data_IF_697817228018
#
_entry.id   IF_697817228018
#
_cell.length_a   1.000
_cell.length_b   1.000
_cell.length_c   1.000
_cell.angle_alpha   90.00
_cell.angle_beta   90.00
_cell.angle_gamma   90.00
#
_symmetry.space_group_name_H-M   'P 1'
#
loop_
_entity.id
_entity.type
_entity.pdbx_description
1 polymer ?
#
# COMPACT_ATOMS: atom_id res chain seq x y z
N UNK A 1 5.51 3.69 21.30
CA UNK A 1 4.21 2.73 21.61
C UNK A 1 3.82 2.32 20.39
N UNK A 2 3.69 0.97 20.47
CA UNK A 2 4.03 -0.10 19.17
C UNK A 2 2.10 0.35 18.47
N UNK A 3 1.74 0.66 17.73
CA UNK A 3 0.77 0.47 17.08
C UNK A 3 0.31 -0.71 16.77
N UNK A 4 -1.15 -0.97 17.85
CA UNK A 4 -1.56 -2.57 17.61
C UNK A 4 -1.96 -2.48 16.04
N UNK A 5 -1.07 -3.28 15.07
CA UNK A 5 -1.94 -3.25 13.90
C UNK A 5 -2.57 -4.04 13.93
N UNK A 6 -3.86 -3.59 12.93
CA UNK A 6 -5.08 -4.22 13.07
C UNK A 6 -5.28 -5.55 11.77
N UNK A 7 -5.90 -7.13 12.48
CA UNK A 7 -5.77 -7.41 11.63
C UNK A 7 -5.64 -7.77 10.05
N UNK A 8 -6.49 -6.63 9.99
CA UNK A 8 -6.86 -6.46 8.13
C UNK A 8 -5.31 -5.08 7.77
N UNK A 9 -4.72 -4.40 8.43
CA UNK A 9 -3.40 -3.63 8.09
C UNK A 9 -1.99 -4.96 7.28
N UNK A 10 -2.41 -5.87 8.15
CA UNK A 10 -1.37 -7.20 8.36
C UNK A 10 -1.62 -8.48 6.95
N UNK A 11 -2.83 -8.21 7.01
CA UNK A 11 -3.24 -8.87 5.89
C UNK A 11 -3.02 -8.34 4.19
N UNK A 12 -3.09 -6.95 4.53
CA UNK A 12 -2.80 -5.95 3.01
C UNK A 12 -1.37 -5.73 3.04
N UNK A 13 -0.71 -6.26 4.21
CA UNK A 13 0.80 -6.23 3.67
C UNK A 13 1.18 -7.69 3.27
N UNK A 14 0.02 -8.59 3.92
CA UNK A 14 0.22 -9.78 2.81
C UNK A 14 0.33 -9.99 1.88
N UNK A 15 -1.01 -9.43 0.99
CA UNK A 15 -1.39 -9.65 0.11
C UNK A 15 -0.53 -9.09 -0.93
N UNK A 16 0.26 -7.80 -0.79
CA UNK A 16 1.06 -6.92 -1.24
C UNK A 16 2.32 -7.81 -1.90
N UNK A 17 2.68 -8.04 -0.93
CA UNK A 17 3.91 -8.90 -0.88
C UNK A 17 3.54 -9.88 -1.79
N UNK A 18 2.14 -10.81 -1.75
CA UNK A 18 2.26 -11.99 -2.68
C UNK A 18 1.82 -11.63 -3.60
N UNK A 19 1.11 -10.34 -4.10
CA UNK A 19 0.60 -10.15 -5.18
C UNK A 19 1.81 -10.34 -6.29
N UNK A 20 3.18 -9.42 -5.66
CA UNK A 20 4.19 -9.66 -6.08
C UNK A 20 4.90 -10.65 -7.15
N UNK A 21 4.83 -11.71 -6.19
CA UNK A 21 4.94 -13.16 -6.31
C UNK A 21 4.06 -13.79 -7.54
N UNK A 22 3.03 -13.49 -7.75
CA UNK A 22 2.15 -13.89 -8.46
C UNK A 22 2.64 -14.17 -9.80
N UNK A 23 3.26 -15.28 -10.14
CA UNK A 23 3.56 -15.55 -11.74
C UNK A 23 2.00 -15.73 -12.62
N UNK A 24 1.71 -15.05 -13.29
CA UNK A 24 0.35 -14.92 -14.32
C UNK A 24 0.26 -16.38 -14.49
N UNK A 25 -0.50 -16.61 -13.81
CA UNK A 25 -1.70 -18.02 -14.13
C UNK A 25 -3.27 -17.54 -13.88
N UNK A 26 -3.73 -17.81 -15.43
CA UNK A 26 -5.03 -17.43 -15.18
C UNK A 26 -6.09 -18.13 -14.27
N UNK A 27 -5.96 -18.93 -13.69
CA UNK A 27 -7.05 -19.99 -12.79
C UNK A 27 -6.65 -19.47 -11.57
N UNK A 28 -8.28 -19.64 -11.17
CA UNK A 28 -8.20 -19.59 -9.86
C UNK A 28 -7.20 -19.98 -8.75
N UNK A 29 -6.96 -19.26 -7.95
CA UNK A 29 -5.38 -19.23 -6.41
C UNK A 29 -6.18 -20.61 -5.69
N UNK A 30 -5.78 -21.57 -6.12
CA UNK A 30 -5.69 -22.50 -4.62
C UNK A 30 -5.48 -22.35 -3.38
N UNK A 31 -5.88 -23.33 -2.02
CA UNK A 31 -4.74 -22.31 -0.82
C UNK A 31 -3.33 -23.25 -0.77
N UNK A 32 -3.53 -24.16 -1.65
CA UNK A 32 -2.04 -24.55 -1.25
C UNK A 32 -0.88 -23.50 -2.60
N UNK A 33 -1.60 -23.27 -3.90
CA UNK A 33 -0.75 -21.88 -4.20
C UNK A 33 -0.83 -20.64 -3.66
N UNK A 34 -1.62 -20.47 -2.64
CA UNK A 34 -1.36 -18.75 -1.83
C UNK A 34 -0.65 -19.57 -0.30
N UNK A 35 -0.74 -20.73 0.21
CA UNK A 35 0.58 -21.23 1.16
C UNK A 35 1.88 -21.05 0.89
N UNK A 36 2.42 -21.23 -0.97
CA UNK A 36 3.28 -21.07 -1.43
C UNK A 36 3.94 -19.33 -1.64
N UNK A 37 2.56 -18.62 -1.82
CA UNK A 37 2.76 -17.66 -1.64
C UNK A 37 3.50 -16.76 -0.54
N UNK A 38 2.47 -16.82 0.39
CA UNK A 38 3.07 -17.02 1.81
C UNK A 38 4.22 -16.68 2.30
N UNK A 39 4.43 -18.39 1.86
CA UNK A 39 6.19 -18.47 2.02
C UNK A 39 7.25 -18.05 1.77
N UNK A 40 6.59 -17.49 0.10
CA UNK A 40 7.38 -17.25 -0.75
C UNK A 40 7.50 -15.26 -0.17
N UNK A 41 6.64 -14.89 0.08
CA UNK A 41 6.30 -13.53 0.75
C UNK A 41 7.09 -13.37 2.17
N UNK A 42 7.23 -14.35 2.95
CA UNK A 42 8.23 -14.12 4.44
C UNK A 42 9.63 -14.37 4.02
N UNK A 43 10.26 -15.36 3.41
CA UNK A 43 11.05 -15.37 2.71
C UNK A 43 12.04 -14.30 2.48
N UNK A 44 10.88 -13.63 1.22
CA UNK A 44 11.71 -11.97 0.59
C UNK A 44 11.67 -11.53 2.00
N UNK A 45 10.82 -11.33 2.50
CA UNK A 45 10.92 -10.01 3.83
C UNK A 45 12.06 -10.47 4.93
N UNK A 46 12.23 -12.09 5.32
CA UNK A 46 13.37 -12.15 6.23
C UNK A 46 14.38 -11.81 5.48
N UNK A 47 14.66 -12.12 4.37
CA UNK A 47 16.03 -11.58 3.59
C UNK A 47 16.41 -9.67 3.71
N UNK A 48 15.08 -8.93 3.42
CA UNK A 48 14.71 -7.60 3.63
C UNK A 48 15.69 -6.92 5.15
N UNK A 49 14.74 -7.97 5.84
CA UNK A 49 15.03 -7.89 7.74
C UNK A 49 16.39 -8.20 7.73
N UNK A 50 17.28 -9.01 7.28
CA UNK A 50 18.22 -9.34 7.13
C UNK A 50 19.32 -8.43 6.87
N UNK A 51 19.59 -7.81 5.65
CA UNK A 51 19.28 -6.77 5.30
C UNK A 51 19.60 -4.93 5.94
N UNK A 52 18.42 -5.02 6.50
CA UNK A 52 18.19 -4.21 7.52
C UNK A 52 18.85 -3.96 8.29
N UNK A 53 19.60 -5.40 9.39
CA UNK A 53 20.29 -5.46 10.56
C UNK A 53 21.54 -5.00 10.29
N UNK A 54 21.58 -5.94 8.89
CA UNK A 54 23.61 -5.66 8.21
C UNK A 54 23.53 -4.12 8.32
N UNK A 55 22.44 -3.60 7.45
CA UNK A 55 22.98 -2.03 6.84
C UNK A 55 23.05 -0.91 8.32
N UNK A 56 21.85 -1.49 9.19
CA UNK A 56 22.05 -0.46 10.75
C UNK A 56 23.01 -0.89 11.17
N UNK A 57 24.33 -2.23 11.35
CA UNK A 57 25.35 -2.49 12.17
C UNK A 57 26.13 -1.87 11.18
N UNK A 58 26.16 -1.69 9.78
CA UNK A 58 27.14 -0.85 8.98
C UNK A 58 27.21 0.89 9.02
N UNK A 59 25.98 1.25 9.24
CA UNK A 59 25.49 2.49 10.03
C UNK A 59 26.20 2.91 11.15
N UNK A 60 25.83 2.01 12.55
CA UNK A 60 26.32 1.92 14.08
C UNK A 60 28.16 2.04 13.73
N UNK A 61 28.87 1.25 12.86
CA UNK A 61 30.08 1.15 13.09
C UNK A 61 30.77 2.97 12.32
N UNK A 62 30.06 2.55 11.44
CA UNK A 62 30.65 4.12 10.82
C UNK A 62 30.32 5.23 11.64
N UNK A 63 29.12 5.44 12.62
CA UNK A 63 28.95 6.23 13.87
C UNK A 63 29.99 6.04 14.60
N UNK A 64 30.78 5.13 15.15
CA UNK A 64 31.45 4.83 16.23
C UNK A 64 32.93 5.32 15.75
N UNK A 65 33.43 5.04 13.90
CA UNK A 65 34.59 5.53 13.64
C UNK A 65 34.62 6.82 13.60
N UNK A 66 33.29 7.52 13.69
CA UNK A 66 33.46 9.17 13.06
C UNK A 66 33.32 9.69 14.68
N UNK A 67 33.07 9.34 15.65
CA UNK A 67 33.47 9.83 16.89
C UNK A 67 34.68 9.63 17.47
N UNK A 68 35.46 8.10 17.02
CA UNK A 68 36.97 7.90 17.46
C UNK A 68 37.25 8.85 16.91
N UNK A 69 37.08 9.48 15.36
CA UNK A 69 37.92 10.50 14.56
C UNK A 69 38.02 11.88 15.02
N UNK A 70 36.54 11.82 16.08
CA UNK A 70 36.34 13.40 16.65
C UNK A 70 37.32 13.64 17.70
N UNK A 71 37.07 12.33 18.34
CA UNK A 71 38.86 12.67 19.53
C UNK A 71 39.67 13.30 19.09
N UNK A 72 40.01 12.82 18.00
CA UNK A 72 41.87 12.76 17.44
C UNK A 72 41.74 13.87 16.65
N UNK A 73 40.63 14.83 16.15
CA UNK A 73 40.97 15.62 15.07
C UNK A 73 39.98 16.85 15.87
N UNK A 74 39.65 16.95 16.19
CA UNK A 74 38.67 18.16 16.54
C UNK A 74 39.38 19.29 17.03
N UNK A 75 39.65 20.34 16.14
CA UNK A 75 40.55 21.51 16.37
C UNK A 75 39.55 22.93 17.20
N UNK A 76 38.19 22.89 17.18
CA UNK A 76 37.29 24.11 17.27
C UNK A 76 35.91 22.99 17.55
N UNK A 77 35.55 23.61 18.49
CA UNK A 77 33.73 23.22 18.98
C UNK A 77 32.68 23.43 17.94
N UNK A 78 33.00 23.76 16.57
CA UNK A 78 32.36 23.92 15.56
C UNK A 78 32.29 22.61 14.98
N UNK A 79 33.57 22.25 14.43
CA UNK A 79 33.76 21.05 13.86
C UNK A 79 33.36 19.43 14.54
N UNK A 80 33.67 19.88 16.11
CA UNK A 80 32.99 18.43 17.05
C UNK A 80 31.61 19.09 16.88
N UNK A 81 31.06 19.46 16.99
CA UNK A 81 29.58 19.74 16.71
C UNK A 81 28.93 19.28 15.37
N UNK A 82 29.68 19.35 14.68
CA UNK A 82 29.06 19.01 13.07
C UNK A 82 29.42 17.35 12.61
N UNK A 83 30.38 16.80 13.53
CA UNK A 83 30.92 15.49 13.76
C UNK A 83 29.76 14.46 14.31
N UNK A 84 29.06 15.23 15.37
CA UNK A 84 28.41 15.14 16.14
C UNK A 84 26.72 14.32 15.39
N UNK A 85 26.71 15.55 15.36
CA UNK A 85 25.62 15.80 14.59
C UNK A 85 25.45 15.08 13.62
N UNK A 86 26.36 14.24 12.55
CA UNK A 86 26.35 13.47 11.50
C UNK A 86 26.23 12.17 11.84
N UNK A 87 27.07 11.60 12.95
CA UNK A 87 27.18 10.82 13.97
C UNK A 87 25.64 10.27 14.47
N UNK A 88 25.14 11.21 15.30
CA UNK A 88 23.54 11.32 15.33
C UNK A 88 22.26 10.59 14.31
N UNK A 89 22.84 11.58 13.20
CA UNK A 89 21.60 11.15 12.46
C UNK A 89 22.16 9.87 11.71
N UNK A 90 23.55 9.24 11.39
CA UNK A 90 23.57 8.00 11.32
C UNK A 90 22.99 6.86 11.81
N UNK A 91 23.14 6.83 13.42
CA UNK A 91 22.62 6.20 14.47
C UNK A 91 21.25 6.64 14.64
N UNK A 92 20.10 7.64 14.18
CA UNK A 92 19.15 7.64 14.12
C UNK A 92 18.24 6.34 12.39
N UNK A 93 19.61 6.46 11.39
CA UNK A 93 18.52 5.63 10.22
C UNK A 93 19.33 4.30 10.52
N UNK A 94 20.16 4.01 11.93
CA UNK A 94 20.36 2.62 12.12
C UNK A 94 18.74 1.92 13.24
N UNK A 95 18.60 2.69 14.32
CA UNK A 95 17.45 2.74 15.09
C UNK A 95 16.17 2.52 14.35
N UNK A 96 15.79 3.24 13.29
CA UNK A 96 14.63 3.30 12.57
C UNK A 96 15.10 1.94 11.82
N UNK A 97 15.85 1.73 10.69
CA UNK A 97 15.85 0.27 10.25
C UNK A 97 16.19 -0.99 11.63
N UNK A 98 16.50 -0.78 12.46
CA UNK A 98 16.34 -2.07 12.98
C UNK A 98 14.74 -2.03 14.02
N UNK A 99 13.70 -0.81 14.07
CA UNK A 99 12.47 -0.67 14.04
C UNK A 99 11.92 -1.84 13.40
N UNK A 100 11.96 -1.78 12.13
CA UNK A 100 11.31 -2.62 10.97
C UNK A 100 11.84 -3.82 11.68
N UNK A 101 12.87 -4.61 11.67
CA UNK A 101 13.52 -5.72 12.06
C UNK A 101 12.47 -6.58 13.17
N UNK A 102 12.43 -5.50 14.42
CA UNK A 102 11.76 -5.92 15.35
C UNK A 102 9.90 -5.99 15.25
N UNK A 103 9.40 -5.46 14.67
CA UNK A 103 8.22 -5.64 14.23
C UNK A 103 8.08 -7.03 13.98
N UNK A 104 8.89 -7.58 12.67
CA UNK A 104 8.77 -9.07 11.77
C UNK A 104 7.99 -10.29 12.40
N UNK A 105 8.73 -10.65 13.78
CA UNK A 105 8.17 -11.44 14.67
C UNK A 105 6.89 -11.35 14.82
N UNK A 106 6.04 -10.24 15.63
CA UNK A 106 4.56 -10.09 15.81
C UNK A 106 3.81 -10.02 14.35
N UNK A 107 4.65 -9.47 13.00
CA UNK A 107 3.63 -9.90 11.95
C UNK A 107 3.51 -11.29 11.75
N UNK A 108 4.92 -12.13 11.64
CA UNK A 108 4.63 -13.36 11.63
C UNK A 108 3.40 -13.97 12.16
N UNK A 109 3.74 -13.92 13.72
CA UNK A 109 2.47 -14.42 14.70
C UNK A 109 1.10 -14.01 14.19
N UNK A 110 0.99 -13.24 13.54
CA UNK A 110 -0.23 -12.08 13.40
C UNK A 110 -0.88 -13.16 11.65
N UNK A 111 0.38 -13.06 11.08
CA UNK A 111 -0.06 -13.95 9.72
C UNK A 111 -0.65 -15.33 9.70
N UNK A 112 -0.21 -15.69 10.85
CA UNK A 112 -0.73 -17.57 11.02
C UNK A 112 -1.91 -17.35 11.50
N UNK A 113 -2.69 -16.33 11.53
CA UNK A 113 -4.05 -16.30 12.34
C UNK A 113 -4.76 -15.93 10.99
N UNK A 114 -5.96 -16.84 11.39
CA UNK A 114 -7.25 -17.31 10.16
C UNK A 114 -7.87 -16.33 9.60
N UNK A 115 -8.52 -15.61 10.14
CA UNK A 115 -8.54 -13.94 9.70
C UNK A 115 -8.17 -13.09 8.95
N UNK A 116 -6.41 -13.24 9.43
CA UNK A 116 -5.79 -12.18 8.88
C UNK A 116 -5.31 -13.51 7.14
N UNK A 117 -4.99 -14.52 7.30
CA UNK A 117 -5.34 -15.59 6.05
C UNK A 117 -6.38 -15.22 5.47
N UNK A 118 -7.48 -15.30 5.93
CA UNK A 118 -8.80 -15.36 5.08
C UNK A 118 -8.78 -14.11 4.03
N UNK A 119 -8.99 -13.02 4.91
CA UNK A 119 -9.00 -11.69 4.30
C UNK A 119 -8.11 -11.18 3.04
N UNK A 120 -6.44 -11.61 3.44
CA UNK A 120 -5.23 -11.63 2.30
C UNK A 120 -6.15 -12.21 1.31
N UNK A 121 -6.60 -13.42 1.55
CA UNK A 121 -6.64 -14.60 0.22
C UNK A 121 -8.39 -13.63 -0.59
N UNK A 122 -8.98 -13.16 0.12
CA UNK A 122 -10.38 -12.72 -0.29
C UNK A 122 -9.67 -11.06 -0.97
N UNK A 123 -9.15 -10.80 -0.74
CA UNK A 123 -8.35 -9.35 -1.05
C UNK A 123 -7.48 -9.71 -2.58
N UNK A 124 -6.70 -10.74 -2.49
CA UNK A 124 -5.56 -11.28 -3.41
C UNK A 124 -6.83 -11.90 -4.59
N UNK A 125 -7.32 -12.51 -4.27
CA UNK A 125 -8.99 -12.95 -4.89
C UNK A 125 -9.63 -12.01 -6.28
N UNK A 126 -9.73 -10.92 -5.34
CA UNK A 126 -10.60 -9.64 -5.59
C UNK A 126 -9.99 -9.14 -6.92
N UNK A 127 -8.66 -8.76 -6.47
CA UNK A 127 -7.82 -8.25 -7.04
C UNK A 127 -7.56 -8.85 -8.69
N UNK A 128 -7.25 -10.15 -8.42
CA UNK A 128 -7.44 -10.65 -9.56
C UNK A 128 -8.68 -10.54 -10.89
N UNK A 129 -9.35 -11.47 -9.88
CA UNK A 129 -10.75 -11.37 -10.71
C UNK A 129 -11.29 -9.86 -11.47
N UNK A 130 -11.44 -9.16 -10.76
CA UNK A 130 -11.65 -7.69 -11.11
C UNK A 130 -10.26 -6.95 -11.84
N UNK A 131 -9.37 -7.52 -12.24
CA UNK A 131 -8.48 -6.30 -12.36
C UNK A 131 -8.57 -5.14 -13.47
N UNK A 132 -8.99 -6.09 -14.42
CA UNK A 132 -9.44 -5.02 -15.71
C UNK A 132 -9.82 -3.74 -14.96
N UNK A 133 -11.29 -3.94 -14.51
CA UNK A 133 -12.09 -2.85 -13.61
C UNK A 133 -11.25 -1.95 -12.84
N UNK A 134 -10.27 -2.56 -12.14
CA UNK A 134 -9.60 -2.08 -10.82
C UNK A 134 -8.65 -1.29 -12.05
N UNK A 135 -8.20 -1.22 -12.73
CA UNK A 135 -6.74 -0.97 -13.42
C UNK A 135 -7.25 0.27 -14.34
N UNK A 136 -9.32 0.12 -15.17
CA UNK A 136 -9.28 1.08 -15.65
C UNK A 136 -9.98 2.19 -14.65
N UNK A 137 -10.70 2.05 -13.51
CA UNK A 137 -10.78 2.81 -12.81
C UNK A 137 -9.73 3.93 -12.37
N UNK A 138 -8.69 3.33 -11.79
CA UNK A 138 -7.54 3.82 -11.26
C UNK A 138 -6.85 4.60 -12.81
N UNK A 139 -6.84 4.30 -14.56
CA UNK A 139 -6.84 4.65 -15.25
C UNK A 139 -7.33 5.99 -15.46
N UNK A 140 -8.49 5.69 -14.98
CA UNK A 140 -9.48 7.39 -14.99
C UNK A 140 -9.20 8.57 -14.30
N UNK A 141 -8.39 8.21 -13.62
CA UNK A 141 -8.23 9.29 -12.72
C UNK A 141 -6.95 9.71 -12.58
N UNK A 142 -6.17 9.03 -13.29
CA UNK A 142 -4.61 9.84 -13.52
C UNK A 142 -4.21 9.81 -14.19
N UNK A 143 -3.61 11.80 -13.94
CA UNK A 143 -4.05 12.25 -14.97
C UNK A 143 -2.23 12.75 -15.34
N UNK A 144 -1.72 12.50 -16.78
CA UNK A 144 -0.84 12.65 -17.30
C UNK A 144 0.22 11.08 -16.99
N UNK A 145 -0.02 10.39 -16.47
CA UNK A 145 0.19 9.21 -16.31
C UNK A 145 -0.23 8.30 -16.75
N UNK A 146 0.12 6.81 -17.19
CA UNK A 146 -0.04 5.56 -17.64
C UNK A 146 0.14 5.00 -16.33
N UNK A 147 -1.08 4.00 -16.13
CA UNK A 147 -0.83 2.93 -14.58
C UNK A 147 0.34 2.00 -14.92
N UNK A 148 0.92 1.53 -16.11
CA UNK A 148 1.46 0.70 -16.66
C UNK A 148 2.87 1.31 -16.51
N UNK A 149 3.43 2.92 -16.61
CA UNK A 149 4.74 3.42 -15.94
C UNK A 149 4.61 3.67 -14.40
N UNK A 150 3.95 3.42 -13.40
CA UNK A 150 3.94 3.10 -11.96
C UNK A 150 5.10 2.49 -12.03
N UNK A 151 6.28 2.75 -10.89
CA UNK A 151 6.59 1.50 -10.36
C UNK A 151 5.68 0.65 -9.84
N UNK A 152 6.19 -0.55 -9.84
CA UNK A 152 5.25 -1.99 -9.47
C UNK A 152 4.72 -1.62 -8.55
N UNK A 153 5.39 -1.39 -7.23
CA UNK A 153 4.93 -1.77 -5.81
C UNK A 153 3.62 -0.66 -5.81
N UNK A 154 3.77 0.94 -5.91
CA UNK A 154 2.57 1.88 -6.36
C UNK A 154 1.71 1.31 -6.92
N UNK A 155 1.76 0.84 -7.99
CA UNK A 155 0.35 0.23 -8.94
C UNK A 155 0.12 -0.73 -7.79
N UNK A 156 0.80 -1.75 -7.10
CA UNK A 156 -0.25 -2.58 -6.05
C UNK A 156 -0.50 -2.18 -4.99
N UNK A 157 -0.22 -1.04 -4.56
CA UNK A 157 -1.03 -0.62 -3.48
C UNK A 157 -1.98 0.15 -4.42
N UNK A 158 -2.26 0.96 -4.93
CA UNK A 158 -3.13 0.98 -5.46
C UNK A 158 -4.50 -0.11 -6.40
N UNK A 159 -4.68 -1.04 -6.31
CA UNK A 159 -5.07 -1.84 -7.41
C UNK A 159 -5.65 -2.65 -6.03
N UNK A 160 -4.81 -2.08 -4.40
CA UNK A 160 -5.74 -3.14 -3.31
C UNK A 160 -6.16 -2.20 -2.84
N UNK A 161 -6.26 -0.87 -2.68
CA UNK A 161 -6.93 -0.25 -2.43
C UNK A 161 -8.21 0.32 -3.14
N UNK A 162 -7.96 0.04 -4.47
CA UNK A 162 -9.46 0.32 -5.27
C UNK A 162 -10.29 -0.90 -5.43
N UNK A 163 -9.54 -2.05 -4.93
CA UNK A 163 -10.34 -3.83 -4.82
C UNK A 163 -11.13 -3.07 -3.33
N UNK A 164 -10.58 -3.07 -2.33
CA UNK A 164 -11.24 -2.91 -1.58
C UNK A 164 -12.33 -1.77 -0.96
N UNK A 165 -12.19 -0.97 -1.76
CA UNK A 165 -13.07 0.29 -1.91
C UNK A 165 -14.58 -0.11 -2.45
N UNK A 166 -14.13 -0.92 -3.72
CA UNK A 166 -15.37 -1.27 -4.72
C UNK A 166 -15.84 -2.92 -4.60
N UNK A 167 -14.99 -3.65 -3.95
CA UNK A 167 -15.39 -5.09 -3.94
C UNK A 167 -15.63 -5.70 -2.64
N UNK A 168 -14.88 -5.14 -1.84
CA UNK A 168 -14.90 -5.42 -0.12
C UNK A 168 -15.64 -4.53 0.60
N UNK A 169 -16.31 -3.81 0.53
CA UNK A 169 -17.57 -3.80 1.46
C UNK A 169 -16.41 -2.00 2.49
N UNK A 170 -15.30 -1.81 2.47
CA UNK A 170 -14.10 -1.23 3.20
C UNK A 170 -14.47 0.45 3.05
N UNK A 171 -14.96 1.31 3.90
CA UNK A 171 -14.97 2.61 3.97
C UNK A 171 -14.08 3.16 3.30
N UNK A 172 -13.93 4.06 1.71
CA UNK A 172 -13.18 5.00 1.07
C UNK A 172 -12.14 5.45 2.41
N UNK A 173 -12.19 6.07 3.39
CA UNK A 173 -11.81 6.65 4.05
C UNK A 173 -10.22 6.10 5.03
N UNK A 174 -11.06 4.62 5.08
CA UNK A 174 -10.37 3.50 5.66
C UNK A 174 -9.34 3.28 4.61
N UNK A 175 -9.37 2.78 3.61
CA UNK A 175 -8.89 2.19 2.43
C UNK A 175 -7.67 3.00 2.02
N UNK A 176 -8.20 4.22 2.05
CA UNK A 176 -6.91 5.76 1.62
C UNK A 176 -6.09 5.17 2.69
N UNK A 177 -6.72 5.49 3.82
CA UNK A 177 -5.39 5.79 4.98
C UNK A 177 -4.17 4.63 5.16
N UNK A 178 -5.07 3.34 4.74
CA UNK A 178 -3.96 2.47 4.82
C UNK A 178 -3.38 2.02 3.46
N UNK A 179 -3.83 2.32 2.78
CA UNK A 179 -2.24 2.33 1.45
C UNK A 179 -1.77 3.51 1.48
N UNK A 180 -1.56 4.37 2.05
CA UNK A 180 -0.47 5.79 2.58
C UNK A 180 0.11 5.02 3.54
N UNK A 181 -0.33 4.43 4.37
CA UNK A 181 0.46 3.76 5.62
C UNK A 181 1.64 2.37 4.70
N UNK A 182 0.79 1.72 3.89
CA UNK A 182 1.34 0.90 3.14
C UNK A 182 2.70 1.12 2.65
N UNK A 183 2.42 2.74 1.40
CA UNK A 183 3.34 3.53 1.04
C UNK A 183 4.20 3.80 1.44
N UNK A 184 4.23 4.66 2.74
CA UNK A 184 4.96 5.03 3.49
C UNK A 184 5.70 3.91 4.07
N UNK A 185 5.68 2.37 4.25
CA UNK A 185 6.68 2.02 4.67
C UNK A 185 7.11 1.09 3.14
N UNK A 186 6.92 1.00 1.90
CA UNK A 186 7.20 0.25 0.49
C UNK A 186 7.46 1.01 -0.81
N UNK A 187 7.32 2.18 -0.26
CA UNK A 187 7.53 2.97 -1.53
C UNK A 187 8.15 4.45 -1.17
N UNK A 188 8.50 5.17 -1.61
CA UNK A 188 9.39 6.65 -1.72
C UNK A 188 8.21 7.53 -1.12
N UNK A 189 8.94 8.72 -0.65
CA UNK A 189 8.41 9.64 -0.20
C UNK A 189 7.38 10.44 -1.07
N UNK A 190 7.79 10.32 -2.18
CA UNK A 190 6.61 11.11 -3.66
C UNK A 190 5.80 9.95 -3.73
N UNK A 191 5.15 8.87 -3.58
CA UNK A 191 4.86 7.57 -3.90
C UNK A 191 3.55 7.77 -2.62
N UNK A 192 3.78 8.24 -1.51
CA UNK A 192 2.30 7.94 -0.47
C UNK A 192 1.99 9.07 -1.18
N UNK A 193 2.54 10.20 -1.56
CA UNK A 193 1.86 11.62 -1.68
C UNK A 193 0.46 11.25 -2.84
N UNK A 194 1.62 10.63 -3.78
CA UNK A 194 0.99 10.67 -5.01
C UNK A 194 -0.30 9.45 -4.90
N UNK A 195 -0.34 8.35 -4.23
CA UNK A 195 -1.05 7.77 -3.71
C UNK A 195 -2.68 8.00 -3.33
N UNK A 196 -1.74 9.22 -2.19
CA UNK A 196 -3.37 9.63 -1.73
C UNK A 196 -3.98 10.72 -2.45
N UNK A 197 -3.24 11.41 -3.25
CA UNK A 197 -3.99 12.18 -4.26
C UNK A 197 -4.74 11.82 -5.47
N UNK A 198 -4.34 10.17 -6.32
CA UNK A 198 -5.34 9.84 -6.86
C UNK A 198 -6.28 8.92 -6.13
N UNK A 199 -6.24 8.22 -4.79
CA UNK A 199 -7.17 7.45 -4.20
C UNK A 199 -8.24 8.37 -4.07
N UNK A 200 -7.94 9.84 -3.45
CA UNK A 200 -8.81 10.61 -3.28
C UNK A 200 -9.89 11.56 -4.87
N UNK A 201 -9.02 11.75 -5.53
CA UNK A 201 -9.92 11.68 -7.46
C UNK A 201 -10.90 10.50 -7.64
N UNK A 202 -10.28 9.29 -7.06
CA UNK A 202 -11.22 8.18 -7.19
C UNK A 202 -12.54 8.06 -6.30
N UNK A 203 -12.27 8.62 -5.09
CA UNK A 203 -13.66 8.09 -4.08
C UNK A 203 -14.09 9.45 -4.69
N UNK A 204 -14.04 10.60 -5.20
CA UNK A 204 -14.91 11.92 -5.81
C UNK A 204 -15.67 11.93 -6.77
N UNK A 205 -14.95 10.86 -7.74
CA UNK A 205 -15.57 10.43 -9.18
C UNK A 205 -16.40 9.37 -8.44
N UNK A 206 -16.23 8.56 -8.05
CA UNK A 206 -17.46 7.08 -7.06
C UNK A 206 -18.56 7.74 -7.28
N UNK A 207 -18.43 8.95 -5.94
CA UNK A 207 -19.53 9.28 -5.58
C UNK A 207 -20.23 10.21 -6.32
N UNK A 208 -19.58 10.86 -7.74
CA UNK A 208 -20.64 11.57 -8.64
C UNK A 208 -21.51 10.77 -9.35
N UNK A 209 -20.30 9.32 -9.24
CA UNK A 209 -21.49 7.88 -10.35
C UNK A 209 -22.82 7.58 -9.74
N UNK A 210 -22.58 7.30 -8.43
CA UNK A 210 -23.97 7.15 -7.44
C UNK A 210 -24.72 7.75 -7.27
N UNK A 211 -24.45 9.35 -7.67
CA UNK A 211 -25.50 10.45 -7.16
C UNK A 211 -26.17 10.57 -9.03
N UNK A 212 -25.55 10.13 -9.70
CA UNK A 212 -26.20 10.05 -11.20
C UNK A 212 -27.11 9.05 -11.94
N UNK A 213 -26.76 8.06 -10.77
CA UNK A 213 -27.77 6.70 -11.13
C UNK A 213 -28.75 6.78 -10.84
N UNK A 214 -29.12 7.57 -9.23
CA UNK A 214 -30.13 7.51 -8.45
C UNK A 214 -31.85 8.95 -8.75
N UNK A 215 -30.89 9.40 -9.99
CA UNK A 215 -31.99 10.45 -10.83
C UNK A 215 -32.57 9.53 -11.99
N UNK A 216 -33.66 9.14 -11.78
CA UNK A 216 -34.84 8.54 -12.84
C UNK A 216 -35.28 9.36 -13.61
N UNK A 217 -35.09 9.04 -15.03
CA UNK A 217 -35.64 9.42 -16.51
C UNK A 217 -37.41 9.64 -15.96
N UNK A 218 -37.78 11.30 -15.89
CA UNK A 218 -38.85 11.27 -16.14
C UNK A 218 -39.29 11.42 -18.03
N UNK A 219 -40.26 10.34 -17.84
CA UNK A 219 -40.85 10.07 -18.86
C UNK A 219 -41.35 11.04 -20.17
N UNK A 220 -41.13 10.37 -20.98
CA UNK A 220 -41.74 10.62 -22.63
C UNK A 220 -42.27 9.40 -23.00
N UNK A 221 -43.47 9.56 -22.49
CA UNK A 221 -44.53 8.49 -23.21
C UNK A 221 -45.51 9.33 -23.73
N UNK A 222 -45.39 9.57 -25.10
CA UNK A 222 -46.52 9.16 -25.91
C UNK A 222 -48.13 9.70 -25.37
N UNK A 223 -48.39 10.91 -25.76
CA UNK A 223 -49.91 11.29 -25.92
C UNK A 223 -50.18 10.97 -27.12
N UNK A 224 -50.47 9.78 -27.76
CA UNK A 224 -51.80 9.25 -28.74
C UNK A 224 -52.98 9.82 -28.02
N UNK A 225 -53.66 10.82 -29.62
CA UNK A 225 -54.89 10.72 -29.69
C UNK A 225 -55.90 10.38 -29.08
N UNK A 226 -57.16 11.25 -28.30
CA UNK A 226 -58.06 11.09 -28.65
C UNK A 226 -58.82 12.48 -29.29
N UNK A 227 -60.09 12.26 -30.15
CA UNK A 227 -60.95 12.04 -31.06
C UNK A 227 -61.96 13.94 -30.18
N UNK A 228 -61.68 15.26 -30.85
CA UNK A 228 -63.02 15.83 -30.93
C UNK A 228 -64.00 15.52 -32.08
N UNK A 229 -64.89 15.20 -31.69
CA UNK A 229 -66.64 15.45 -32.45
C UNK A 229 -67.17 16.55 -31.97
N UNK A 230 -67.47 17.51 -33.03
CA UNK A 230 -68.23 18.32 -32.87
C UNK A 230 -68.68 19.41 -34.32
N UNK A 231 -69.81 18.99 -34.70
CA UNK A 231 -70.97 20.06 -35.40
C UNK A 231 -70.50 20.10 -37.03
#
# INVERSE_FOLDING_TARGET
>A
MALRKQPRSIARELALLSISQIKTKKNKLTQEDLDDLILAAIRTLTIEVQDNLEAASAELKRGEERILNSETRASDLNSARVMIQEALSVSQTAVNRLGIAVEFPEFLQLTSKEQVRQYAIELIAAVNEHRHEIEQAIEDVLVAWQLSRLPKIDRDILRIAVAEIMYLDIPEKVAINESVELAKRYSDEDGFRFINGVLRRLSDRLKQQSTAESSPKLEETVVGTEVEEKT
#
